data_IF_305431117550
#
_entry.id   IF_305431117550
#
_cell.length_a   1.000
_cell.length_b   1.000
_cell.length_c   1.000
_cell.angle_alpha   90.00
_cell.angle_beta   90.00
_cell.angle_gamma   90.00
#
_symmetry.space_group_name_H-M   'P 1'
#
loop_
_entity.id
_entity.type
_entity.pdbx_description
1 polymer ?
#
# COMPACT_ATOMS: atom_id res chain seq x y z
N UNK A 1 -8.33 14.09 -13.36
CA UNK A 1 -7.38 13.57 -12.09
C UNK A 1 -6.17 14.32 -11.91
N UNK A 2 -6.16 14.83 -10.51
CA UNK A 2 -4.19 14.85 -10.13
C UNK A 2 -3.56 13.34 -9.93
N UNK A 3 -2.90 13.31 -11.32
CA UNK A 3 -1.70 12.53 -10.70
C UNK A 3 -0.93 13.25 -9.33
N UNK A 4 -1.44 12.28 -8.65
CA UNK A 4 -0.33 13.17 -7.04
C UNK A 4 0.51 12.09 -7.75
N UNK A 5 1.87 12.89 -7.90
CA UNK A 5 3.62 12.53 -7.73
C UNK A 5 3.81 11.08 -7.72
N UNK A 6 3.79 10.28 -8.51
CA UNK A 6 4.27 8.88 -8.37
C UNK A 6 5.29 9.27 -7.31
N UNK A 7 6.14 9.99 -6.46
CA UNK A 7 7.19 9.71 -6.00
C UNK A 7 6.67 9.83 -4.39
N UNK A 8 5.67 9.08 -4.17
CA UNK A 8 5.71 8.83 -2.30
C UNK A 8 6.64 8.58 -1.94
N UNK A 9 7.62 7.61 -2.49
CA UNK A 9 9.05 6.76 -1.69
C UNK A 9 9.90 8.12 -2.18
N UNK A 10 9.64 8.89 -2.52
CA UNK A 10 11.00 10.43 -2.70
C UNK A 10 10.55 11.38 -1.55
N UNK A 11 9.31 11.58 -1.68
CA UNK A 11 8.01 12.45 -0.64
C UNK A 11 8.72 12.14 0.51
N UNK A 12 8.43 10.70 1.15
CA UNK A 12 8.67 10.02 2.64
C UNK A 12 10.15 10.25 2.77
N UNK A 13 10.86 9.63 2.34
CA UNK A 13 12.49 9.68 1.78
C UNK A 13 12.67 11.03 2.13
N UNK A 14 12.52 12.07 1.36
CA UNK A 14 13.09 13.40 1.52
C UNK A 14 12.35 13.92 3.24
N UNK A 15 11.08 13.62 3.53
CA UNK A 15 10.50 14.31 4.65
C UNK A 15 11.45 12.90 5.93
N UNK A 16 11.83 12.45 6.02
CA UNK A 16 12.67 11.21 6.77
C UNK A 16 13.92 12.17 6.74
N UNK A 17 14.78 11.91 5.60
CA UNK A 17 16.00 13.01 5.39
C UNK A 17 16.11 14.71 6.43
N UNK A 18 15.05 14.70 5.88
CA UNK A 18 14.93 16.48 6.25
C UNK A 18 14.68 16.76 8.01
N UNK A 19 13.92 15.43 8.38
CA UNK A 19 13.67 15.21 10.23
C UNK A 19 14.77 15.19 10.59
N UNK A 20 15.24 14.55 10.13
CA UNK A 20 16.96 13.66 10.44
C UNK A 20 17.97 15.12 10.60
N UNK A 21 18.15 15.99 9.45
CA UNK A 21 18.68 17.06 9.20
C UNK A 21 18.23 17.75 10.58
N UNK A 22 17.23 18.29 10.71
CA UNK A 22 16.65 19.28 11.86
C UNK A 22 17.03 18.54 13.26
N UNK A 23 17.32 17.16 13.51
CA UNK A 23 17.12 16.85 15.10
C UNK A 23 18.70 16.89 15.25
N UNK A 24 19.10 17.80 15.99
CA UNK A 24 20.42 18.31 16.60
C UNK A 24 20.79 17.55 17.82
N UNK A 25 20.39 16.05 17.78
CA UNK A 25 20.45 15.60 19.29
C UNK A 25 20.22 13.99 18.58
N UNK A 26 20.02 14.00 17.14
CA UNK A 26 19.87 12.26 16.67
C UNK A 26 21.89 11.90 16.87
N UNK A 27 21.70 10.26 16.93
CA UNK A 27 23.21 10.04 17.27
C UNK A 27 23.84 9.85 15.65
N UNK A 28 24.49 10.24 15.59
CA UNK A 28 25.41 9.97 14.42
C UNK A 28 25.25 8.52 13.82
N UNK A 29 25.42 7.77 14.51
CA UNK A 29 24.80 6.09 13.61
C UNK A 29 23.67 6.21 13.46
N UNK A 30 22.95 6.91 13.24
CA UNK A 30 21.05 7.03 12.55
C UNK A 30 21.17 7.85 11.85
N UNK A 31 22.11 8.13 11.25
CA UNK A 31 22.07 9.29 9.95
C UNK A 31 22.33 8.81 8.75
N UNK A 32 22.77 6.79 8.97
CA UNK A 32 23.37 6.51 7.67
C UNK A 32 22.51 5.44 7.35
N UNK A 33 21.29 5.44 8.39
CA UNK A 33 20.46 4.04 8.26
C UNK A 33 19.43 4.80 6.97
N UNK A 34 19.68 3.98 6.13
CA UNK A 34 18.24 4.03 5.28
C UNK A 34 16.97 3.43 6.16
N UNK A 35 15.89 4.08 5.94
CA UNK A 35 15.00 3.56 6.71
C UNK A 35 14.04 2.50 5.95
N UNK A 36 13.77 1.44 6.26
CA UNK A 36 13.08 0.33 6.21
C UNK A 36 11.81 0.42 5.42
N UNK A 37 10.90 -0.45 4.32
CA UNK A 37 10.12 0.06 3.70
C UNK A 37 9.20 -0.39 4.77
N UNK A 38 9.06 -0.93 5.64
CA UNK A 38 7.76 -0.64 7.03
C UNK A 38 8.10 0.82 7.93
N UNK A 39 9.47 0.97 7.98
CA UNK A 39 9.54 2.81 8.54
C UNK A 39 8.93 3.75 7.55
N UNK A 40 9.42 3.29 6.53
CA UNK A 40 8.63 4.70 5.46
C UNK A 40 7.33 4.60 5.05
N UNK A 41 6.48 3.02 4.89
CA UNK A 41 5.11 3.04 5.39
C UNK A 41 4.40 3.26 6.39
N UNK A 42 4.89 3.23 7.53
CA UNK A 42 4.30 3.79 8.38
C UNK A 42 4.42 4.90 8.63
N UNK A 43 5.05 5.90 8.21
CA UNK A 43 5.36 7.39 8.41
C UNK A 43 4.72 7.85 7.24
N UNK A 44 4.31 7.05 6.04
CA UNK A 44 3.19 7.70 5.02
C UNK A 44 1.97 7.91 5.58
N UNK A 45 1.71 6.36 5.48
CA UNK A 45 0.30 6.24 6.65
C UNK A 45 -0.07 7.34 7.47
N UNK A 46 0.36 7.41 8.33
CA UNK A 46 0.75 8.53 9.88
C UNK A 46 0.53 10.22 8.92
N UNK A 47 1.08 10.23 7.64
CA UNK A 47 1.10 11.98 7.45
C UNK A 47 0.41 12.58 5.51
N UNK A 48 0.66 11.76 4.86
CA UNK A 48 0.21 11.87 3.46
C UNK A 48 -0.39 10.74 2.87
N UNK A 49 -1.22 10.04 2.96
CA UNK A 49 -1.97 9.19 2.98
C UNK A 49 -2.45 9.48 2.01
N UNK A 50 -3.03 9.47 0.34
CA UNK A 50 -3.99 10.18 0.27
C UNK A 50 -5.10 10.09 0.09
N UNK A 51 -5.48 8.52 0.56
CA UNK A 51 -7.12 8.43 0.60
C UNK A 51 -7.49 8.98 2.17
N UNK A 52 -6.87 9.42 2.81
CA UNK A 52 -7.08 10.18 4.09
C UNK A 52 -7.80 9.23 4.95
N UNK A 53 -7.60 7.87 5.02
CA UNK A 53 -8.46 6.56 5.43
C UNK A 53 -7.82 7.23 7.33
N UNK A 54 -9.47 6.50 8.13
CA UNK A 54 -9.30 6.80 9.33
C UNK A 54 -8.34 6.13 10.31
N UNK A 55 -7.91 6.32 11.12
CA UNK A 55 -6.80 5.14 12.09
C UNK A 55 -8.22 3.75 12.33
N UNK A 56 -9.39 3.93 12.17
CA UNK A 56 -9.85 3.20 13.13
C UNK A 56 -10.62 2.31 12.01
N UNK A 57 -10.35 2.85 10.27
CA UNK A 57 -10.72 2.04 9.26
C UNK A 57 -10.65 0.68 9.19
N UNK A 58 -11.58 -0.17 9.19
CA UNK A 58 -11.10 -1.54 8.85
C UNK A 58 -9.96 -2.30 8.37
N UNK A 59 -9.79 -1.70 6.75
CA UNK A 59 -9.31 -2.19 5.95
C UNK A 59 -7.63 -0.98 5.77
N UNK A 60 -7.04 -0.58 7.19
CA UNK A 60 -6.21 0.20 7.21
C UNK A 60 -4.77 -0.88 7.33
N UNK A 61 -4.83 -2.18 7.78
CA UNK A 61 -3.96 -2.70 8.33
C UNK A 61 -3.79 -3.40 7.06
N UNK A 62 -4.82 -4.13 6.48
CA UNK A 62 -4.29 -4.67 4.73
C UNK A 62 -3.92 -3.59 3.57
N UNK A 63 -4.30 -2.27 3.73
CA UNK A 63 -3.73 -1.26 2.60
C UNK A 63 -2.38 -0.83 2.99
N UNK A 64 -1.60 -0.77 4.84
CA UNK A 64 -0.75 -0.90 5.31
C UNK A 64 0.63 -1.89 4.76
N UNK A 65 -0.15 -3.28 4.55
CA UNK A 65 0.45 -4.71 3.97
C UNK A 65 1.21 -4.43 2.88
N UNK A 66 -0.32 -3.98 1.30
CA UNK A 66 0.30 -3.82 0.48
C UNK A 66 1.50 -2.91 0.04
N UNK A 67 0.84 -2.03 0.53
CA UNK A 67 2.32 -0.34 0.66
C UNK A 67 3.40 -1.17 1.09
N UNK A 68 3.77 -1.66 1.69
CA UNK A 68 4.53 -2.18 2.11
C UNK A 68 5.37 -3.03 1.24
N UNK A 69 4.46 -3.45 0.65
CA UNK A 69 4.86 -5.05 -0.22
C UNK A 69 5.63 -4.02 -1.60
N UNK A 70 4.54 -3.09 -1.83
CA UNK A 70 4.93 -2.19 -2.81
C UNK A 70 6.22 -1.40 -3.10
N UNK A 71 6.79 -0.96 -1.84
CA UNK A 71 7.93 -0.98 -1.56
C UNK A 71 8.95 -1.10 -1.70
N UNK A 72 9.19 -2.55 -0.80
CA UNK A 72 10.05 -3.69 -0.78
C UNK A 72 10.20 -4.56 -1.74
N UNK A 73 9.42 -4.33 -2.96
CA UNK A 73 9.75 -5.01 -4.44
C UNK A 73 9.68 -3.91 -5.26
N UNK A 74 9.97 -2.62 -5.14
CA UNK A 74 10.51 -1.64 -5.86
C UNK A 74 9.08 -1.37 -7.34
N UNK A 75 8.22 -1.12 -6.44
CA UNK A 75 6.91 -1.30 -7.22
C UNK A 75 6.30 0.22 -8.33
N UNK A 76 7.21 0.63 -8.33
CA UNK A 76 7.45 1.51 -8.88
C UNK A 76 8.13 1.70 -10.63
N UNK A 77 9.05 0.43 -9.77
CA UNK A 77 9.46 -0.58 -11.65
C UNK A 77 8.89 -1.48 -11.84
N UNK A 78 7.20 -1.83 -11.59
CA UNK A 78 6.53 -2.66 -11.78
C UNK A 78 6.19 -2.52 -12.95
N UNK A 79 6.06 -4.19 -14.00
CA UNK A 79 5.46 -3.69 -15.11
C UNK A 79 4.27 -2.74 -15.16
N UNK A 80 2.86 -3.24 -14.39
CA UNK A 80 1.91 -2.26 -13.60
C UNK A 80 1.56 -2.51 -12.11
N UNK A 81 1.87 -1.27 -12.35
CA UNK A 81 1.38 -0.68 -10.86
C UNK A 81 -0.15 0.23 -10.51
N UNK A 82 -0.84 0.07 -11.52
CA UNK A 82 -2.17 0.96 -11.62
C UNK A 82 -3.13 0.92 -10.20
N UNK A 83 -3.32 1.93 -9.37
CA UNK A 83 -3.77 2.14 -8.86
C UNK A 83 -3.10 2.51 -7.46
N UNK A 84 -2.28 1.52 -7.69
CA UNK A 84 -1.43 1.64 -5.82
C UNK A 84 -0.31 3.08 -5.65
N UNK A 85 -0.62 3.04 -4.31
CA UNK A 85 -0.33 4.06 -3.41
C UNK A 85 -0.82 5.84 -4.10
N UNK A 86 -2.33 5.48 -4.40
CA UNK A 86 -3.19 6.21 -5.14
C UNK A 86 -4.34 6.80 -3.70
N UNK A 87 -5.06 7.19 -4.03
CA UNK A 87 -6.31 7.54 -3.06
C UNK A 87 -7.49 6.46 -3.50
N UNK A 88 -7.33 5.83 -4.32
CA UNK A 88 -8.17 4.54 -4.60
C UNK A 88 -8.26 3.47 -3.59
N UNK A 89 -9.39 3.28 -3.65
CA UNK A 89 -9.32 1.57 -2.75
C UNK A 89 -8.54 0.79 -3.30
N UNK A 90 -7.85 -0.21 -2.32
CA UNK A 90 -7.49 -1.10 -2.84
C UNK A 90 -7.66 -2.60 -3.51
N UNK A 91 -9.13 -2.44 -3.65
CA UNK A 91 -9.84 -4.06 -4.57
C UNK A 91 -9.50 -3.31 -5.97
N UNK A 92 -9.33 -1.78 -6.00
CA UNK A 92 -9.44 -1.41 -7.49
C UNK A 92 -8.08 -1.62 -7.49
N UNK A 93 -6.37 -1.58 -6.94
CA UNK A 93 -5.39 -1.58 -7.16
C UNK A 93 -5.23 -3.01 -8.34
N UNK A 94 -4.06 -3.00 -9.41
CA UNK A 94 -3.78 -4.10 -10.25
C UNK A 94 -3.49 -5.26 -9.24
N UNK A 95 -3.86 -6.54 -9.79
CA UNK A 95 -3.70 -7.49 -8.60
C UNK A 95 -4.28 -7.77 -7.88
N UNK A 96 -4.98 -7.21 -6.94
CA UNK A 96 -5.95 -6.75 -5.91
C UNK A 96 -6.88 -7.71 -6.05
N UNK A 97 -7.45 -8.33 -5.54
CA UNK A 97 -9.26 -8.68 -4.98
C UNK A 97 -9.48 -8.95 -3.61
N UNK A 98 -10.83 -8.34 -3.47
CA UNK A 98 -11.39 -8.09 -2.35
C UNK A 98 -12.47 -9.14 -2.33
N UNK A 99 -12.73 -9.70 -1.14
CA UNK A 99 -14.27 -10.21 -0.77
C UNK A 99 -15.10 -9.34 -1.28
N UNK A 100 -16.03 -10.09 -2.49
CA UNK A 100 -17.62 -9.04 -2.31
C UNK A 100 -18.01 -9.16 -1.22
N UNK A 101 -18.93 -7.95 -0.78
CA UNK A 101 -19.70 -7.66 0.54
C UNK A 101 -20.61 -8.09 0.33
N UNK A 102 -21.25 -8.74 1.09
CA UNK A 102 -23.17 -9.02 1.10
C UNK A 102 -23.80 -7.44 0.72
N UNK A 103 -23.92 -7.85 -0.46
CA UNK A 103 -25.17 -6.93 -1.32
C UNK A 103 -24.27 -5.93 -2.35
N UNK A 104 -23.26 -6.86 -2.83
CA UNK A 104 -22.79 -6.74 -4.06
C UNK A 104 -23.29 -7.59 -5.33
N UNK A 105 -24.24 -7.06 -5.69
CA UNK A 105 -25.50 -7.68 -6.88
C UNK A 105 -24.38 -8.05 -7.88
N UNK A 106 -24.22 -9.24 -8.10
CA UNK A 106 -23.72 -9.32 -9.59
C UNK A 106 -24.11 -9.28 -10.89
N UNK A 107 -25.79 -8.73 -10.67
CA UNK A 107 -26.64 -8.50 -11.61
C UNK A 107 -27.03 -6.85 -11.75
N UNK A 108 -27.09 -5.94 -10.75
CA UNK A 108 -27.02 -4.63 -10.44
C UNK A 108 -27.12 -3.70 -11.20
N UNK A 109 -28.60 -3.24 -12.38
CA UNK A 109 -28.06 -1.97 -12.50
C UNK A 109 -29.09 -0.82 -11.11
N UNK A 110 -28.63 -0.83 -10.24
CA UNK A 110 -29.25 0.26 -9.54
C UNK A 110 -29.18 -0.48 -7.78
N UNK A 111 -28.33 -0.30 -7.46
CA UNK A 111 -28.20 -0.39 -5.43
C UNK A 111 -26.91 0.47 -5.39
N UNK A 112 -26.93 1.35 -4.84
CA UNK A 112 -25.48 2.51 -4.48
C UNK A 112 -25.15 2.20 -3.40
N UNK A 113 -23.96 0.81 -3.75
CA UNK A 113 -22.69 1.55 -3.19
C UNK A 113 -21.80 1.06 -4.75
N UNK A 114 -21.87 2.11 -5.65
CA UNK A 114 -21.49 2.30 -6.48
C UNK A 114 -19.70 3.18 -6.37
N UNK A 115 -18.61 2.10 -5.70
CA UNK A 115 -17.49 2.35 -5.81
C UNK A 115 -16.43 1.82 -6.23
N UNK A 116 -16.06 1.60 -7.36
CA UNK A 116 -14.66 0.96 -8.48
C UNK A 116 -13.76 1.44 -6.93
N UNK A 117 -13.61 1.89 -6.66
CA UNK A 117 -13.01 2.51 -5.64
C UNK A 117 -12.95 2.13 -3.96
N UNK A 118 -13.60 1.11 -3.47
CA UNK A 118 -13.64 0.77 -2.14
C UNK A 118 -12.14 0.00 -1.70
N UNK A 119 -12.34 -0.16 -0.29
CA UNK A 119 -11.21 -0.96 0.51
C UNK A 119 -12.38 -1.95 0.80
N UNK A 120 -11.85 -3.13 0.95
CA UNK A 120 -12.44 -4.79 1.54
C UNK A 120 -11.23 -5.66 1.96
N UNK A 121 -12.04 -6.57 2.15
CA UNK A 121 -11.22 -7.57 2.86
C UNK A 121 -10.14 -8.26 1.31
N UNK A 122 -9.02 -8.24 1.35
CA UNK A 122 -8.16 -8.99 0.14
C UNK A 122 -8.11 -9.92 0.56
N UNK A 123 -8.94 -11.10 -0.95
CA UNK A 123 -8.23 -12.57 -0.99
C UNK A 123 -7.68 -13.14 -1.85
N UNK A 124 -7.24 -12.43 -2.69
CA UNK A 124 -6.22 -12.98 -3.55
C UNK A 124 -5.02 -11.70 -3.73
N UNK A 125 -4.18 -11.75 -4.05
CA UNK A 125 -3.16 -11.38 -4.52
C UNK A 125 -2.52 -11.89 -5.59
N UNK A 126 -2.76 -10.87 -6.81
CA UNK A 126 -1.96 -12.11 -8.18
C UNK A 126 -0.83 -10.91 -9.35
N UNK A 127 0.43 -11.00 -8.77
CA UNK A 127 0.92 -9.89 -9.24
C UNK A 127 2.12 -10.95 -10.13
N UNK A 128 1.96 -11.67 -11.30
CA UNK A 128 2.37 -12.47 -11.98
C UNK A 128 3.43 -11.97 -12.91
N UNK A 129 4.18 -11.81 -13.21
CA UNK A 129 5.09 -11.42 -14.55
C UNK A 129 4.93 -9.78 -14.03
N UNK A 130 4.84 -9.21 -12.96
CA UNK A 130 4.89 -7.91 -12.95
C UNK A 130 6.31 -7.33 -12.73
N UNK A 131 7.68 -8.30 -13.03
CA UNK A 131 8.55 -7.30 -12.23
C UNK A 131 9.40 -7.13 -11.11
N UNK A 132 8.60 -7.97 -9.56
CA UNK A 132 8.49 -7.87 -8.64
C UNK A 132 10.23 -8.07 -8.35
N UNK A 133 10.79 -6.76 -7.64
CA UNK A 133 12.46 -7.08 -7.81
C UNK A 133 12.85 -6.48 -6.36
N UNK A 134 13.66 -7.17 -5.63
CA UNK A 134 14.09 -6.20 -4.31
C UNK A 134 14.40 -6.80 -3.08
N UNK A 135 13.92 -6.80 -2.30
CA UNK A 135 14.13 -7.90 -0.59
C UNK A 135 13.27 -8.88 -0.89
N UNK A 136 13.41 -9.77 0.29
CA UNK A 136 11.93 -10.50 0.71
C UNK A 136 11.41 -10.28 0.72
N UNK A 137 9.97 -10.95 0.67
CA UNK A 137 8.17 -10.59 1.13
C UNK A 137 7.98 -10.20 2.57
N UNK A 138 7.64 -8.58 2.60
CA UNK A 138 7.13 -8.67 4.03
C UNK A 138 6.87 -9.23 4.69
N UNK A 139 6.69 -9.26 6.50
CA UNK A 139 6.34 -10.05 7.03
C UNK A 139 4.95 -9.70 7.29
N UNK A 140 4.48 -8.28 6.46
CA UNK A 140 3.46 -8.05 6.69
C UNK A 140 2.12 -8.64 6.21
N UNK A 141 2.92 -8.66 4.60
CA UNK A 141 2.00 -9.68 3.89
C UNK A 141 1.45 -10.89 4.38
N UNK A 142 1.69 -11.22 5.32
CA UNK A 142 1.65 -12.91 5.80
C UNK A 142 1.09 -12.75 7.33
N UNK A 143 0.92 -10.96 7.83
CA UNK A 143 0.74 -11.16 9.29
C UNK A 143 -0.84 -9.82 8.76
N UNK A 144 -1.09 -8.85 8.41
CA UNK A 144 -2.09 -8.37 8.35
C UNK A 144 -3.18 -8.76 6.63
N UNK A 145 -2.55 -9.60 6.15
CA UNK A 145 -3.58 -9.90 5.05
C UNK A 145 -4.25 -11.70 4.92
N UNK A 146 -3.31 -11.88 5.96
CA UNK A 146 -3.41 -13.67 5.94
C UNK A 146 -5.17 -14.28 7.09
N UNK A 147 -5.40 -13.20 7.59
CA UNK A 147 -7.12 -13.70 7.65
C UNK A 147 -7.91 -13.71 6.69
N UNK A 148 -7.66 -13.35 5.23
CA UNK A 148 -9.07 -13.73 4.54
C UNK A 148 -7.73 -14.04 3.04
N UNK A 149 -6.36 -13.59 3.25
CA UNK A 149 -5.52 -14.32 2.13
C UNK A 149 -5.72 -16.04 1.46
N UNK A 150 -6.08 -15.78 0.81
CA UNK A 150 -6.47 -17.13 -0.24
C UNK A 150 -5.71 -17.70 -1.32
N UNK A 151 -5.35 -16.87 -2.09
CA UNK A 151 -4.11 -16.88 -3.10
C UNK A 151 -3.32 -15.96 -3.35
N UNK A 152 -2.08 -16.29 -2.88
CA UNK A 152 -0.73 -15.52 -3.10
C UNK A 152 0.36 -15.84 -4.73
N UNK A 153 -0.47 -15.06 -5.16
CA UNK A 153 0.63 -15.47 -6.60
C UNK A 153 1.30 -14.77 -7.69
N UNK A 154 3.12 -14.91 -7.41
CA UNK A 154 3.91 -13.57 -7.55
C UNK A 154 4.62 -14.14 -8.56
N UNK A 155 4.62 -14.90 -9.38
CA UNK A 155 5.83 -15.31 -9.86
C UNK A 155 5.79 -14.92 -11.53
#
# INVERSE_FOLDING_TARGET
>A
ERVVDANVTGRAKLEWDSLNEKGEDAPASNRDLDPTPQILEAHWIALDNPAKIHPDDEFLLQRYGLAVLFLATNGTSWSNNDGWMTERGICSWHGVRCQPLPGDDPGAKGGQRTTYDADGAVTRLVLEKNGLSGGPLPVEVFTVLAEELVVLDLN
#
